data_IF_167913052542
#
_entry.id   IF_167913052542
#
_cell.length_a   1.000
_cell.length_b   1.000
_cell.length_c   1.000
_cell.angle_alpha   90.00
_cell.angle_beta   90.00
_cell.angle_gamma   90.00
#
_symmetry.space_group_name_H-M   'P 1'
#
loop_
_entity.id
_entity.type
_entity.pdbx_description
1 polymer ?
#
# COMPACT_ATOMS: atom_id res chain seq x y z
N UNK A 1 1.75 -23.84 -27.43
CA UNK A 1 1.62 -23.57 -26.03
C UNK A 1 2.07 -22.82 -25.16
N UNK A 2 1.18 -21.38 -25.19
CA UNK A 2 1.66 -20.15 -24.17
C UNK A 2 1.88 -20.42 -22.67
N UNK A 3 2.71 -20.99 -22.47
CA UNK A 3 2.43 -21.44 -21.21
C UNK A 3 2.37 -19.38 -20.49
N UNK A 4 1.59 -19.29 -19.42
CA UNK A 4 1.44 -17.90 -18.75
C UNK A 4 2.53 -18.50 -17.23
N UNK A 5 3.19 -17.57 -17.33
CA UNK A 5 4.23 -17.49 -16.14
C UNK A 5 3.06 -16.91 -15.13
N UNK A 6 2.79 -18.31 -14.04
CA UNK A 6 1.97 -17.82 -12.74
C UNK A 6 2.98 -17.02 -11.59
N UNK A 7 3.71 -16.22 -12.30
CA UNK A 7 4.28 -15.22 -11.44
C UNK A 7 3.23 -14.04 -10.90
N UNK A 8 3.26 -14.16 -10.00
CA UNK A 8 2.48 -12.80 -8.38
C UNK A 8 3.07 -12.92 -7.68
N UNK A 9 3.14 -11.59 -7.24
CA UNK A 9 4.07 -10.85 -6.43
C UNK A 9 3.38 -11.03 -5.04
N UNK A 10 3.42 -11.46 -4.03
CA UNK A 10 2.97 -11.76 -2.74
C UNK A 10 3.81 -11.89 -1.99
N UNK A 11 3.53 -10.51 -0.79
CA UNK A 11 4.34 -9.94 0.13
C UNK A 11 3.58 -10.04 1.47
N UNK A 12 3.79 -10.75 2.13
CA UNK A 12 3.44 -10.91 3.39
C UNK A 12 4.28 -10.44 4.45
N UNK A 13 3.49 -9.50 5.72
CA UNK A 13 4.61 -8.58 6.17
C UNK A 13 3.78 -8.78 7.82
N UNK A 14 4.50 -9.03 8.17
CA UNK A 14 4.54 -10.01 9.77
C UNK A 14 4.15 -9.10 10.91
N UNK A 15 4.62 -8.19 11.62
CA UNK A 15 3.68 -7.11 12.48
C UNK A 15 4.45 -5.82 11.88
N UNK A 16 3.19 -4.48 12.07
CA UNK A 16 3.67 -3.47 11.98
C UNK A 16 5.05 -2.86 12.54
N UNK A 17 5.62 -1.98 11.81
CA UNK A 17 7.06 -1.70 12.24
C UNK A 17 6.59 -0.41 13.26
N UNK A 18 5.48 0.53 13.22
CA UNK A 18 4.86 1.45 13.71
C UNK A 18 3.90 1.75 13.52
N UNK A 19 2.93 2.37 14.97
CA UNK A 19 1.20 2.80 14.41
C UNK A 19 1.25 4.37 14.53
N UNK A 20 1.93 5.40 13.94
CA UNK A 20 2.04 6.76 14.28
C UNK A 20 1.23 7.25 12.82
N UNK A 21 1.26 9.09 13.51
CA UNK A 21 0.77 10.36 12.44
C UNK A 21 2.05 10.29 12.01
N UNK A 22 2.36 9.50 10.93
CA UNK A 22 3.67 10.15 9.62
C UNK A 22 3.59 9.48 8.89
N UNK A 23 3.44 10.20 7.52
CA UNK A 23 3.17 10.20 6.34
C UNK A 23 4.33 10.70 5.32
N UNK A 24 5.06 10.35 4.35
CA UNK A 24 5.91 10.80 3.92
C UNK A 24 5.86 11.31 2.79
N UNK A 25 4.82 11.06 2.26
CA UNK A 25 4.11 11.60 0.81
C UNK A 25 2.99 12.29 0.83
N UNK A 26 2.14 12.12 2.01
CA UNK A 26 0.74 13.17 1.70
C UNK A 26 1.73 14.44 2.82
N UNK A 27 2.16 13.90 4.24
CA UNK A 27 2.93 15.15 5.00
C UNK A 27 4.26 15.36 5.24
N UNK A 28 5.15 15.25 4.19
CA UNK A 28 6.57 15.09 4.31
C UNK A 28 6.92 16.01 5.36
N UNK A 29 8.03 15.80 5.75
CA UNK A 29 8.74 16.29 7.25
C UNK A 29 7.95 16.78 7.97
N UNK A 30 6.43 16.39 7.98
CA UNK A 30 5.86 17.21 8.92
C UNK A 30 5.14 15.88 10.11
N UNK A 31 5.17 15.62 11.45
CA UNK A 31 4.84 15.19 12.44
C UNK A 31 4.02 16.04 13.55
N UNK A 32 2.53 15.70 13.74
CA UNK A 32 1.93 14.66 13.76
C UNK A 32 1.57 14.81 12.30
N UNK A 33 0.91 13.89 11.39
CA UNK A 33 0.19 13.63 10.08
C UNK A 33 -1.20 14.13 10.64
N UNK A 34 -1.93 14.32 9.35
CA UNK A 34 -3.59 13.85 9.71
C UNK A 34 -4.25 12.77 10.66
N UNK A 35 -3.47 11.71 10.39
CA UNK A 35 -4.14 10.58 10.94
C UNK A 35 -3.27 9.75 11.06
N UNK A 36 -4.12 8.41 11.75
CA UNK A 36 -2.72 7.56 12.33
C UNK A 36 -2.56 6.63 11.14
N UNK A 37 -1.69 5.96 10.83
CA UNK A 37 -0.88 4.68 10.33
C UNK A 37 -0.72 3.89 10.62
N UNK A 38 -1.10 2.77 9.78
CA UNK A 38 -0.33 1.27 10.53
C UNK A 38 0.93 0.94 9.24
N UNK A 39 2.03 0.86 9.58
CA UNK A 39 3.09 1.04 9.01
C UNK A 39 4.36 -0.35 8.91
N UNK A 40 4.02 -0.55 7.77
CA UNK A 40 5.17 -1.76 7.24
C UNK A 40 6.19 -1.77 6.57
N UNK A 41 7.37 -2.73 6.50
CA UNK A 41 8.33 -3.10 5.62
C UNK A 41 9.58 -2.13 6.38
N UNK A 42 10.54 -1.45 5.04
CA UNK A 42 11.77 -1.16 5.81
C UNK A 42 11.80 -0.13 7.66
N UNK A 43 12.76 -0.49 7.79
CA UNK A 43 13.18 -0.40 9.51
C UNK A 43 13.68 1.18 9.21
N UNK A 44 14.02 1.88 8.21
CA UNK A 44 14.42 3.24 8.63
C UNK A 44 13.24 4.59 8.35
N UNK A 45 12.05 3.84 8.60
CA UNK A 45 10.72 4.68 8.19
C UNK A 45 10.71 5.86 8.93
N UNK A 46 10.57 7.13 8.03
CA UNK A 46 10.78 8.76 9.07
C UNK A 46 9.76 9.20 7.80
N UNK A 47 9.07 10.51 8.63
CA UNK A 47 8.86 11.56 8.17
C UNK A 47 9.38 12.19 6.62
N UNK A 48 10.33 12.18 6.71
CA UNK A 48 11.42 12.58 5.46
C UNK A 48 11.70 11.39 4.69
N UNK A 49 11.25 10.17 4.94
CA UNK A 49 11.81 9.11 3.77
C UNK A 49 12.37 9.27 2.41
N UNK A 50 13.42 8.74 2.32
CA UNK A 50 13.55 8.76 0.27
C UNK A 50 14.05 7.39 -0.08
N UNK A 51 14.17 7.01 -1.29
CA UNK A 51 14.57 6.06 -1.92
C UNK A 51 15.69 5.38 -0.93
N UNK A 52 17.14 6.29 -0.74
CA UNK A 52 17.99 6.25 -0.50
C UNK A 52 18.21 5.64 1.10
N UNK A 53 17.46 6.57 1.78
CA UNK A 53 17.29 6.28 3.45
C UNK A 53 16.75 4.96 3.57
N UNK A 54 15.75 4.70 2.45
CA UNK A 54 14.88 3.14 2.64
C UNK A 54 15.63 2.02 2.39
N UNK A 55 17.00 2.14 1.01
CA UNK A 55 17.53 1.71 0.68
C UNK A 55 18.91 1.11 2.43
N UNK A 56 19.00 2.04 2.56
CA UNK A 56 20.31 1.79 3.57
C UNK A 56 19.44 1.35 4.70
N UNK A 57 18.39 0.58 5.04
CA UNK A 57 17.83 0.15 5.94
C UNK A 57 18.39 -1.26 6.33
N UNK A 58 18.64 -1.57 7.33
CA UNK A 58 19.28 -3.07 7.97
C UNK A 58 17.93 -4.12 8.09
N UNK A 59 17.48 -4.18 7.70
CA UNK A 59 15.99 -5.42 7.80
C UNK A 59 14.56 -4.66 7.17
N UNK A 60 13.43 -5.36 7.25
CA UNK A 60 12.02 -5.06 6.56
C UNK A 60 11.41 -6.01 7.57
N UNK A 61 10.12 -5.33 8.42
CA UNK A 61 9.20 -6.32 8.97
C UNK A 61 8.19 -7.07 7.90
N UNK A 62 8.91 -7.14 6.64
CA UNK A 62 7.85 -8.01 5.83
C UNK A 62 8.84 -9.43 5.47
N UNK A 63 8.55 -10.63 4.50
CA UNK A 63 9.02 -11.53 4.53
C UNK A 63 10.20 -11.81 3.51
N UNK A 64 10.50 -10.82 2.39
CA UNK A 64 11.44 -10.91 1.48
C UNK A 64 12.08 -9.48 2.02
N UNK A 65 13.26 -10.10 2.85
CA UNK A 65 14.55 -9.27 3.12
C UNK A 65 15.00 -8.15 2.48
N UNK A 66 14.81 -8.48 0.94
CA UNK A 66 15.35 -7.55 -0.34
C UNK A 66 14.61 -5.82 -0.42
N UNK A 67 13.08 -6.53 0.19
CA UNK A 67 12.06 -5.61 -0.32
C UNK A 67 12.61 -4.77 0.92
N UNK A 68 12.95 -3.47 0.71
CA UNK A 68 12.67 -2.33 1.45
C UNK A 68 11.85 -1.14 1.26
N UNK A 69 10.95 -1.44 0.81
CA UNK A 69 9.78 -1.07 0.53
C UNK A 69 8.79 -0.13 1.84
N UNK A 70 8.50 0.68 1.55
CA UNK A 70 7.48 1.06 3.00
C UNK A 70 5.99 1.10 2.56
N UNK A 71 5.31 0.29 3.32
CA UNK A 71 3.61 0.43 2.55
C UNK A 71 2.85 0.86 4.47
N UNK A 72 1.98 1.27 4.03
CA UNK A 72 1.16 2.14 4.85
C UNK A 72 -0.28 2.66 4.56
N UNK A 73 -0.99 2.57 5.61
CA UNK A 73 -2.63 2.38 5.85
C UNK A 73 -3.12 3.16 6.91
N UNK A 74 -4.49 4.05 6.74
CA UNK A 74 -5.17 4.55 7.89
C UNK A 74 -5.18 3.81 9.54
N UNK A 75 -4.53 3.78 10.13
CA UNK A 75 -5.33 2.63 11.68
C UNK A 75 -7.06 2.99 11.20
N UNK A 76 -7.42 2.14 11.55
CA UNK A 76 -8.83 1.76 11.96
C UNK A 76 -9.10 1.43 13.45
N UNK A 77 -10.08 2.65 13.93
CA UNK A 77 -11.20 2.53 15.37
C UNK A 77 -12.00 2.27 15.15
N UNK A 78 -12.91 1.74 15.89
CA UNK A 78 -14.23 1.56 16.49
C UNK A 78 -14.41 2.54 17.83
N UNK A 79 -15.48 3.24 17.58
CA UNK A 79 -15.98 3.79 19.09
C UNK A 79 -16.95 2.65 19.61
N UNK A 80 -16.77 1.96 20.86
CA UNK A 80 -17.42 1.16 21.27
C UNK A 80 -19.04 1.64 22.31
N UNK A 81 -19.79 1.43 21.66
CA UNK A 81 -20.85 1.48 21.92
C UNK A 81 -21.77 1.33 23.31
N UNK A 82 -20.51 0.45 24.41
CA UNK A 82 -20.90 0.13 26.05
C UNK A 82 -19.86 1.18 26.39
N UNK A 83 -18.59 1.17 26.31
CA UNK A 83 -17.96 1.90 26.78
C UNK A 83 -17.34 3.42 26.28
N UNK A 84 -18.43 3.52 25.20
CA UNK A 84 -17.86 5.30 24.49
C UNK A 84 -16.41 5.67 24.38
N UNK A 85 -15.12 4.24 24.11
CA UNK A 85 -14.03 4.57 23.84
C UNK A 85 -13.88 4.36 22.41
N UNK A 86 -12.78 4.88 21.89
CA UNK A 86 -12.26 3.73 20.40
C UNK A 86 -11.04 2.96 21.36
N UNK A 87 -11.36 1.89 19.94
CA UNK A 87 -10.63 0.47 20.37
C UNK A 87 -10.11 0.40 18.75
N UNK A 88 -8.92 0.32 18.56
CA UNK A 88 -8.12 0.19 17.83
C UNK A 88 -8.73 -1.49 16.89
N UNK A 89 -8.72 -1.31 15.86
CA UNK A 89 -9.21 -2.90 14.73
C UNK A 89 -7.96 -3.10 14.34
N UNK A 90 -7.64 -4.60 15.07
CA UNK A 90 -6.77 -5.76 14.57
C UNK A 90 -6.71 -5.20 12.89
N UNK A 91 -5.80 -5.63 12.03
CA UNK A 91 -5.65 -5.39 10.84
C UNK A 91 -4.10 -6.44 10.15
N UNK A 92 -4.26 -7.06 9.48
CA UNK A 92 -2.96 -7.20 8.95
C UNK A 92 -3.02 -6.56 7.22
N UNK A 93 -1.63 -6.87 6.82
CA UNK A 93 -0.88 -6.70 5.57
C UNK A 93 -0.90 -7.52 4.45
N UNK A 94 -1.36 -7.75 3.63
CA UNK A 94 -0.68 -8.46 2.21
C UNK A 94 -0.57 -7.37 1.10
N UNK A 95 0.82 -7.35 0.48
CA UNK A 95 0.89 -6.49 -0.68
C UNK A 95 1.13 -7.79 -2.00
N UNK A 96 0.31 -7.30 -2.80
CA UNK A 96 0.12 -7.92 -4.04
C UNK A 96 0.75 -7.55 -5.25
N UNK A 97 1.25 -7.63 -6.83
CA UNK A 97 0.80 -7.06 -7.76
C UNK A 97 0.39 -8.36 -8.61
N UNK A 98 -0.50 -8.01 -9.43
CA UNK A 98 -1.43 -8.93 -10.51
C UNK A 98 -0.59 -8.63 -11.39
N UNK A 99 0.18 -10.01 -12.27
CA UNK A 99 0.84 -9.11 -13.30
C UNK A 99 0.02 -9.85 -14.52
N UNK A 100 -0.14 -8.50 -15.58
CA UNK A 100 -1.54 -8.58 -16.49
C UNK A 100 -0.21 -9.61 -17.30
N UNK A 101 0.47 -10.34 -17.49
CA UNK A 101 1.29 -10.50 -18.66
C UNK A 101 1.92 -9.74 -19.75
N UNK A 102 1.55 -10.56 -21.37
CA UNK A 102 1.62 -9.99 -22.14
C UNK A 102 0.56 -8.95 -22.71
N UNK A 103 -0.54 -8.84 -22.05
CA UNK A 103 -1.95 -8.18 -21.99
C UNK A 103 -2.03 -6.92 -22.19
N UNK A 104 -0.90 -6.26 -21.63
CA UNK A 104 -0.22 -4.43 -21.28
C UNK A 104 -0.06 -4.47 -22.97
N UNK A 105 0.90 -5.59 -23.86
CA UNK A 105 1.86 -5.02 -24.38
C UNK A 105 0.92 -5.32 -25.70
N UNK A 106 -0.19 -6.28 -25.78
CA UNK A 106 -1.52 -7.01 -26.83
C UNK A 106 -2.33 -5.06 -27.00
N UNK A 107 -2.50 -5.32 -25.55
CA UNK A 107 -3.35 -4.03 -25.97
C UNK A 107 -2.93 -2.35 -25.83
N UNK A 108 -1.36 -2.67 -26.78
CA UNK A 108 -0.69 -1.66 -27.38
C UNK A 108 -0.38 -0.46 -25.84
N UNK A 109 -0.06 -1.28 -24.92
CA UNK A 109 0.75 -0.54 -23.94
C UNK A 109 2.27 -1.25 -23.77
N UNK A 110 3.01 -0.19 -22.68
CA UNK A 110 4.40 -0.32 -23.17
C UNK A 110 5.21 -1.52 -22.51
N UNK A 111 4.29 -2.56 -21.88
CA UNK A 111 4.99 -4.03 -21.43
C UNK A 111 5.05 -3.60 -20.00
N UNK A 112 5.07 -5.01 -18.99
CA UNK A 112 5.32 -4.93 -18.10
C UNK A 112 6.80 -4.27 -17.67
N UNK A 113 7.29 -3.07 -16.44
CA UNK A 113 8.02 -2.74 -16.08
C UNK A 113 8.26 -2.72 -14.51
N UNK A 114 9.57 -3.19 -14.43
CA UNK A 114 10.21 -2.51 -13.13
C UNK A 114 9.40 -1.08 -12.51
N UNK A 115 8.86 -1.07 -11.52
CA UNK A 115 9.05 0.26 -10.31
C UNK A 115 10.08 1.04 -10.85
N UNK A 116 10.23 2.41 -10.94
CA UNK A 116 11.86 3.17 -11.08
C UNK A 116 11.98 3.56 -9.53
N UNK A 117 13.40 3.44 -9.66
CA UNK A 117 13.59 4.02 -7.70
C UNK A 117 13.06 5.23 -7.24
N UNK A 118 12.74 5.79 -6.33
CA UNK A 118 12.11 6.70 -5.30
C UNK A 118 10.51 7.09 -5.92
N UNK A 119 9.78 5.57 -7.10
CA UNK A 119 8.64 5.43 -7.26
C UNK A 119 7.47 5.10 -5.77
N UNK A 120 6.60 6.70 -5.78
CA UNK A 120 5.67 6.29 -4.57
C UNK A 120 4.26 6.89 -5.08
N UNK A 121 3.51 5.92 -4.73
CA UNK A 121 1.90 5.58 -4.87
C UNK A 121 1.43 6.02 -3.87
N UNK A 122 0.31 6.53 -3.90
CA UNK A 122 -1.08 6.84 -3.14
C UNK A 122 -2.56 5.94 -3.86
N UNK A 123 -2.93 5.18 -3.52
CA UNK A 123 -4.43 4.94 -4.04
C UNK A 123 -5.58 4.72 -3.18
N UNK A 124 -6.86 4.98 -3.48
CA UNK A 124 -7.69 5.36 -2.69
C UNK A 124 -8.40 7.19 -2.31
N UNK A 125 -9.34 6.89 -1.95
CA UNK A 125 -9.69 8.26 -1.29
C UNK A 125 -10.00 8.49 -0.07
N UNK A 126 -9.34 9.29 0.54
CA UNK A 126 -9.02 9.94 2.26
C UNK A 126 -10.58 9.74 2.94
N UNK A 127 -11.62 10.83 1.94
CA UNK A 127 -12.75 11.09 2.18
C UNK A 127 -13.94 10.55 1.64
N UNK A 128 -13.51 9.25 0.85
CA UNK A 128 -14.85 8.77 0.74
C UNK A 128 -15.82 7.98 1.44
N UNK A 129 -16.91 7.75 1.76
CA UNK A 129 -17.94 7.15 2.70
C UNK A 129 -18.93 6.24 2.17
N UNK A 130 -18.43 5.96 1.04
CA UNK A 130 -19.16 4.97 0.43
C UNK A 130 -18.81 4.31 -1.07
N UNK A 131 -19.59 3.32 -1.29
CA UNK A 131 -18.84 2.98 -2.84
C UNK A 131 -19.77 3.72 -3.91
N UNK A 132 -18.83 4.24 -4.80
CA UNK A 132 -19.37 4.96 -5.89
C UNK A 132 -20.45 3.93 -7.30
N UNK A 133 -19.48 3.16 -7.28
CA UNK A 133 -19.26 2.13 -8.28
C UNK A 133 -19.99 0.54 -8.05
N UNK A 134 -21.43 0.11 -8.98
CA UNK A 134 -22.00 -1.33 -8.72
C UNK A 134 -20.83 -2.37 -8.89
N UNK A 135 -20.79 -3.56 -8.44
CA UNK A 135 -20.26 -4.37 -8.50
C UNK A 135 -20.25 -5.04 -10.14
N UNK A 136 -19.10 -5.30 -11.07
CA UNK A 136 -19.87 -6.37 -12.36
C UNK A 136 -19.43 -4.97 -13.70
N UNK A 137 -19.47 -3.69 -13.34
CA UNK A 137 -19.47 -2.86 -14.57
C UNK A 137 -18.62 -3.13 -15.47
N UNK A 138 -17.03 -3.32 -14.85
CA UNK A 138 -16.14 -3.39 -15.63
C UNK A 138 -15.67 -2.71 -16.29
N UNK A 139 -16.03 -1.13 -16.28
CA UNK A 139 -15.50 0.27 -16.07
C UNK A 139 -13.80 -0.05 -15.29
N UNK A 140 -13.29 1.05 -16.08
CA UNK A 140 -11.68 0.89 -15.03
C UNK A 140 -11.66 1.60 -13.64
N UNK A 141 -12.83 2.69 -14.06
CA UNK A 141 -13.26 3.21 -12.52
C UNK A 141 -13.62 2.38 -11.25
N UNK A 142 -14.69 1.37 -12.30
CA UNK A 142 -15.16 0.41 -10.82
C UNK A 142 -14.11 -0.46 -10.59
N UNK A 143 -13.37 -1.11 -11.49
CA UNK A 143 -12.67 -2.06 -10.97
C UNK A 143 -11.29 -1.28 -10.42
N UNK A 144 -10.61 -0.25 -10.48
CA UNK A 144 -9.94 0.19 -9.59
C UNK A 144 -10.40 1.01 -7.87
N UNK A 145 -11.87 1.35 -8.11
CA UNK A 145 -12.67 1.36 -6.39
C UNK A 145 -12.81 0.00 -6.11
N UNK A 146 -12.98 -1.47 -6.80
CA UNK A 146 -12.78 -3.05 -5.93
C UNK A 146 -11.69 -3.17 -5.70
N UNK A 147 -10.78 -2.83 -6.44
CA UNK A 147 -9.09 -3.15 -5.69
C UNK A 147 -8.86 -2.08 -4.74
N UNK A 148 -9.27 -1.21 -4.29
CA UNK A 148 -9.17 -0.45 -3.07
C UNK A 148 -10.19 -0.49 -2.18
N UNK A 149 -11.57 -0.71 -2.12
CA UNK A 149 -12.17 -1.44 -1.11
C UNK A 149 -12.16 -2.51 -0.47
N UNK A 150 -11.41 -3.87 -1.58
CA UNK A 150 -10.73 -5.09 -0.13
C UNK A 150 -9.10 -4.63 0.95
N UNK A 151 -8.76 -3.19 0.29
CA UNK A 151 -7.76 -2.80 1.26
C UNK A 151 -7.48 -1.66 2.20
N UNK A 152 -8.59 -1.15 2.58
CA UNK A 152 -9.00 -0.02 3.09
C UNK A 152 -9.05 1.23 2.32
N UNK A 153 -9.81 2.45 2.92
CA UNK A 153 -9.92 3.54 1.62
C UNK A 153 -8.87 4.75 0.91
N UNK A 154 -7.71 4.30 1.84
CA UNK A 154 -6.43 4.78 1.38
C UNK A 154 -5.28 3.75 1.71
N UNK A 155 -4.39 3.55 0.81
CA UNK A 155 -2.96 2.49 0.95
C UNK A 155 -2.24 3.83 0.46
N UNK A 156 -1.11 3.92 0.76
CA UNK A 156 0.24 4.38 0.56
C UNK A 156 1.59 3.53 0.57
N UNK A 157 2.49 3.96 -0.50
CA UNK A 157 3.30 2.72 -0.70
C UNK A 157 4.52 4.09 -1.24
N UNK A 158 5.84 3.34 -0.87
CA UNK A 158 7.17 4.00 -1.14
C UNK A 158 8.06 2.91 -1.60
N UNK A 159 8.27 3.08 -2.73
CA UNK A 159 8.96 1.83 -2.94
C UNK A 159 10.72 2.31 -3.56
N UNK A 160 11.62 1.46 -2.70
CA UNK A 160 13.23 1.84 -3.01
C UNK A 160 13.64 0.25 -3.94
N UNK A 161 12.31 -0.46 -4.32
CA UNK A 161 12.86 -1.71 -4.93
C UNK A 161 13.43 -1.33 -6.73
N UNK A 162 14.92 -1.71 -6.96
CA UNK A 162 15.33 -2.72 -7.96
C UNK A 162 15.18 -3.81 -8.00
#
# INVERSE_FOLDING_TARGET
MTSFANAWFRLPCTNPLVQERVDPIISPTRTPSQHVHTVHGAYNFKANSTFDTLRASKCTSCQVSQDLSNYWFPKLYFRDPKTKMFEAVPNGLLIYYQNRGSLDKINGGPGLKAFPPGFRMITGNPVARSKKYQNGLGTQQELAERAIALVLPEVHELKPIL
#
